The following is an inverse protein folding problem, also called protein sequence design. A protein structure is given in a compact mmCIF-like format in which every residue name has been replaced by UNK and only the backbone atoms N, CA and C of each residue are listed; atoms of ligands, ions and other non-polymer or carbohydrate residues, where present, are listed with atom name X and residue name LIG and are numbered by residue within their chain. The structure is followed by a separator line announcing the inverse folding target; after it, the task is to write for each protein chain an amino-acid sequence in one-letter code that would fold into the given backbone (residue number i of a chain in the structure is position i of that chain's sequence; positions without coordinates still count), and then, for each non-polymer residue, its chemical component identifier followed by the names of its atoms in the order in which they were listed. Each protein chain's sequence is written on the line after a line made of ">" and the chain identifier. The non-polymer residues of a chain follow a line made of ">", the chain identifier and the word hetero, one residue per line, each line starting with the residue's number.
data_IF_637499652072
#
_entry.id   IF_637499652072
#
_cell.length_a   1.000
_cell.length_b   1.000
_cell.length_c   1.000
_cell.angle_alpha   90.00
_cell.angle_beta   90.00
_cell.angle_gamma   90.00
#
_symmetry.space_group_name_H-M   'P 1'
#
loop_
_entity.id
_entity.type
_entity.pdbx_description
1 polymer ?
#
# COMPACT_ATOMS: atom_id res chain seq x y z
N UNK A 1 2.64 4.27 18.67
CA UNK A 1 3.49 3.95 17.56
C UNK A 1 2.91 3.14 16.51
N UNK A 2 2.41 2.09 16.96
CA UNK A 2 1.49 1.13 15.60
C UNK A 2 0.55 1.68 14.52
N UNK A 3 -0.38 2.36 15.35
CA UNK A 3 -1.26 3.29 14.78
C UNK A 3 -0.10 4.64 13.66
N UNK A 4 0.86 5.11 14.02
CA UNK A 4 1.57 6.24 13.29
C UNK A 4 2.34 5.56 12.46
N UNK A 5 2.50 4.61 12.24
CA UNK A 5 3.49 3.59 11.04
C UNK A 5 2.32 3.02 10.05
N UNK A 6 1.03 2.84 10.72
CA UNK A 6 -0.14 2.23 9.67
C UNK A 6 -0.63 3.59 8.84
N UNK A 7 -0.87 4.74 9.75
CA UNK A 7 -1.13 6.08 8.37
C UNK A 7 -0.15 6.54 7.86
N UNK A 8 1.13 6.49 8.21
CA UNK A 8 2.23 7.03 7.83
C UNK A 8 2.32 6.07 6.03
N UNK A 9 2.53 4.95 6.53
CA UNK A 9 1.96 4.02 5.49
C UNK A 9 1.55 4.02 4.57
N UNK A 10 -0.27 4.58 4.81
CA UNK A 10 -1.27 4.77 3.91
C UNK A 10 -1.27 5.64 3.50
N UNK A 11 -0.84 6.66 3.70
CA UNK A 11 -0.50 8.05 3.03
C UNK A 11 0.49 8.22 1.88
N UNK A 12 1.88 7.22 1.99
CA UNK A 12 2.11 6.84 1.40
C UNK A 12 2.38 6.14 -0.32
N UNK A 13 0.96 5.37 0.20
CA UNK A 13 0.50 4.42 -0.84
C UNK A 13 -0.97 4.88 -1.77
N UNK A 14 -0.99 6.33 -0.85
CA UNK A 14 -2.27 7.20 -1.05
C UNK A 14 -1.37 8.18 -2.34
N UNK A 15 -0.25 8.88 -1.55
CA UNK A 15 0.65 9.83 -2.27
C UNK A 15 1.49 8.80 -3.67
N UNK A 16 1.77 7.27 -3.73
CA UNK A 16 1.78 6.72 -4.94
C UNK A 16 1.05 6.21 -6.28
N UNK A 17 -0.41 6.47 -5.30
CA UNK A 17 -1.65 6.11 -6.75
C UNK A 17 -2.05 7.45 -7.04
N UNK A 18 -1.45 8.60 -6.36
CA UNK A 18 -2.16 10.56 -6.84
C UNK A 18 -1.68 10.60 -8.14
N UNK A 19 -0.85 10.45 -9.01
CA UNK A 19 -0.51 10.38 -10.21
C UNK A 19 -1.20 9.56 -11.35
N UNK A 20 -1.66 8.53 -10.74
CA UNK A 20 -2.57 7.57 -11.81
C UNK A 20 -4.27 8.56 -11.46
N UNK A 21 -4.71 9.06 -10.61
CA UNK A 21 -5.98 9.90 -10.24
C UNK A 21 -5.77 11.07 -10.90
N UNK A 22 -4.72 11.74 -10.58
CA UNK A 22 -4.39 13.20 -11.40
C UNK A 22 -4.16 12.89 -12.73
N UNK A 23 -3.87 12.18 -13.63
CA UNK A 23 -4.14 11.70 -15.10
C UNK A 23 -5.28 11.51 -15.63
N UNK A 24 -6.46 10.82 -14.41
CA UNK A 24 -7.30 10.56 -15.21
C UNK A 24 -8.44 11.88 -14.97
N UNK A 25 -8.40 12.92 -14.29
CA UNK A 25 -8.82 14.18 -14.66
C UNK A 25 -7.97 15.17 -15.52
N UNK A 26 -7.00 14.55 -15.55
CA UNK A 26 -6.35 15.83 -16.88
C UNK A 26 -5.85 16.77 -16.13
N UNK A 27 -5.39 16.60 -14.90
CA UNK A 27 -4.85 17.66 -14.21
C UNK A 27 -3.50 17.94 -14.33
N UNK A 28 -3.29 18.13 -15.56
CA UNK A 28 -1.52 18.60 -15.84
C UNK A 28 -0.66 19.62 -15.70
N UNK A 29 -0.89 19.67 -14.13
CA UNK A 29 0.52 20.66 -13.17
C UNK A 29 1.61 20.46 -13.18
N UNK A 30 2.44 21.17 -13.05
CA UNK A 30 3.99 21.09 -12.58
C UNK A 30 4.08 19.71 -12.00
N UNK A 31 3.77 19.95 -10.76
CA UNK A 31 3.54 18.85 -9.55
C UNK A 31 3.11 17.32 -10.15
N UNK A 32 2.63 16.78 -11.25
CA UNK A 32 2.43 15.97 -12.08
C UNK A 32 3.16 15.18 -12.10
N UNK A 33 4.60 16.04 -12.62
CA UNK A 33 5.85 15.31 -13.20
C UNK A 33 6.58 15.05 -11.80
N UNK A 34 6.82 15.87 -11.08
CA UNK A 34 7.27 14.92 -9.70
C UNK A 34 6.92 13.74 -8.89
N UNK A 35 5.38 13.93 -8.60
CA UNK A 35 4.58 12.80 -8.89
C UNK A 35 5.10 11.31 -9.29
N UNK A 36 4.77 12.06 -10.42
CA UNK A 36 5.22 10.46 -11.67
C UNK A 36 6.66 10.09 -11.55
N UNK A 37 7.41 10.96 -11.72
CA UNK A 37 8.97 10.24 -11.54
C UNK A 37 9.10 9.76 -10.04
N UNK A 38 8.99 9.93 -8.92
CA UNK A 38 8.63 9.83 -7.73
C UNK A 38 8.06 8.45 -7.19
N UNK A 39 6.86 8.16 -7.88
CA UNK A 39 5.80 7.15 -7.37
C UNK A 39 6.46 5.85 -6.95
N UNK A 40 7.70 5.44 -7.71
CA UNK A 40 8.15 4.03 -7.48
C UNK A 40 8.96 4.13 -6.54
N UNK A 41 9.41 5.45 -6.04
CA UNK A 41 10.12 5.72 -4.32
C UNK A 41 9.26 5.44 -3.49
N UNK A 42 7.96 6.33 -3.32
CA UNK A 42 7.36 5.92 -2.49
C UNK A 42 6.26 5.04 -2.40
N UNK A 43 5.95 3.87 -3.60
CA UNK A 43 5.80 3.29 -3.37
C UNK A 43 6.50 1.99 -2.32
N UNK A 44 8.01 1.96 -2.71
CA UNK A 44 8.89 1.25 -2.21
C UNK A 44 8.70 2.01 -0.76
N UNK A 45 9.10 2.74 -0.58
CA UNK A 45 9.13 3.59 0.99
C UNK A 45 7.90 3.10 1.71
N UNK A 46 6.42 3.00 1.01
CA UNK A 46 5.24 2.61 1.70
C UNK A 46 5.56 0.78 2.29
N UNK A 47 6.12 0.39 1.19
CA UNK A 47 6.17 -1.15 1.83
C UNK A 47 7.05 -1.35 2.95
N UNK A 48 8.22 -0.81 2.71
CA UNK A 48 9.01 -0.18 3.93
C UNK A 48 8.45 -0.09 5.27
N UNK A 49 7.81 0.64 5.15
CA UNK A 49 6.31 1.55 6.68
C UNK A 49 5.56 0.68 6.88
N UNK A 50 4.90 0.22 5.92
CA UNK A 50 3.72 -1.16 6.21
C UNK A 50 5.09 -2.39 6.93
N UNK A 51 5.77 -2.95 6.57
CA UNK A 51 6.49 -4.47 6.93
C UNK A 51 6.89 -4.07 8.84
N UNK A 52 6.99 -2.62 8.57
CA UNK A 52 7.70 -1.81 10.18
C UNK A 52 6.42 -2.50 11.05
N UNK A 53 5.45 -1.75 10.47
CA UNK A 53 3.78 -1.95 10.93
C UNK A 53 3.32 -2.90 11.35
N UNK A 54 3.49 -3.92 10.50
CA UNK A 54 3.48 -5.19 10.30
C UNK A 54 3.94 -6.13 11.51
N UNK A 55 5.40 -5.67 11.68
CA UNK A 55 6.43 -6.62 12.65
C UNK A 55 5.56 -5.84 14.00
N UNK A 56 5.75 -4.10 13.97
CA UNK A 56 5.22 -3.88 15.46
C UNK A 56 3.66 -4.65 16.44
N UNK A 57 2.56 -4.57 14.94
CA UNK A 57 1.53 -5.13 15.27
C UNK A 57 1.68 -7.06 15.86
N UNK A 58 2.97 -7.41 15.28
CA UNK A 58 2.41 -9.11 15.58
C UNK A 58 3.61 -9.13 16.95
N UNK A 59 4.31 -8.34 17.51
CA UNK A 59 5.23 -7.85 18.37
C UNK A 59 4.52 -7.06 19.84
N UNK A 60 3.64 -6.77 18.81
CA UNK A 60 2.44 -5.85 20.10
C UNK A 60 1.68 -6.26 21.11
N UNK A 61 1.94 -6.17 22.85
CA UNK A 61 1.30 -6.75 23.74
C UNK A 61 -0.22 -7.49 23.42
N UNK A 62 -0.41 -9.02 23.06
CA UNK A 62 -1.64 -9.29 23.14
C UNK A 62 -2.48 -9.11 24.32
N UNK A 63 -3.96 -8.33 24.02
CA UNK A 63 -5.08 -9.09 24.84
C UNK A 63 -5.47 -10.30 24.71
N UNK A 64 -5.90 -10.65 26.43
CA UNK A 64 -6.44 -11.94 26.25
C UNK A 64 -8.12 -11.88 26.17
N UNK A 65 -8.77 -12.36 25.28
CA UNK A 65 -10.14 -12.78 25.04
C UNK A 65 -10.11 -13.40 24.00
N UNK A 66 -11.21 -13.83 24.27
CA UNK A 66 -11.96 -14.77 22.96
C UNK A 66 -12.50 -13.73 21.38
N UNK A 67 -13.22 -12.70 21.85
CA UNK A 67 -13.40 -11.74 21.08
C UNK A 67 -12.85 -11.16 20.51
N UNK A 68 -11.80 -10.43 21.24
CA UNK A 68 -10.28 -10.00 21.19
C UNK A 68 -9.31 -10.97 20.17
N UNK A 69 -9.23 -12.31 19.89
CA UNK A 69 -8.65 -13.29 19.32
C UNK A 69 -9.20 -13.09 17.99
N UNK A 70 -10.42 -12.88 17.79
CA UNK A 70 -11.22 -13.21 16.53
C UNK A 70 -11.27 -12.37 15.44
N UNK A 71 -10.82 -11.35 16.01
CA UNK A 71 -11.26 -9.43 15.49
C UNK A 71 -9.37 -9.69 14.94
N UNK A 72 -8.60 -9.57 15.82
CA UNK A 72 -7.37 -9.62 15.63
C UNK A 72 -6.98 -11.07 14.59
N UNK A 73 -7.13 -11.71 14.13
CA UNK A 73 -7.27 -12.84 13.47
C UNK A 73 -7.72 -12.32 12.14
N UNK A 74 -9.20 -11.57 12.22
CA UNK A 74 -9.81 -10.90 10.86
C UNK A 74 -8.87 -9.70 10.01
N UNK A 75 -8.42 -8.94 11.15
CA UNK A 75 -7.44 -7.69 10.58
C UNK A 75 -5.68 -8.60 10.31
N UNK A 76 -5.18 -9.50 11.31
CA UNK A 76 -4.13 -9.76 10.51
C UNK A 76 -3.88 -10.67 9.23
N UNK A 77 -5.52 -11.33 8.64
CA UNK A 77 -5.57 -11.83 7.71
C UNK A 77 -5.86 -10.76 6.40
N UNK A 78 -6.45 -10.02 6.88
CA UNK A 78 -6.75 -8.94 5.90
C UNK A 78 -5.44 -7.86 5.49
N UNK A 79 -4.65 -7.74 6.39
CA UNK A 79 -3.44 -6.88 6.71
C UNK A 79 -2.68 -7.55 5.76
N UNK A 80 -2.11 -8.93 6.12
CA UNK A 80 -1.51 -10.02 5.38
C UNK A 80 -1.75 -9.67 4.01
N UNK A 81 -2.96 -9.87 3.73
CA UNK A 81 -3.68 -10.22 2.07
C UNK A 81 -2.85 -8.59 1.37
N UNK A 82 -3.38 -7.42 1.80
CA UNK A 82 -3.01 -6.03 1.61
C UNK A 82 -1.82 -5.72 1.28
N UNK A 83 -0.90 -6.79 2.53
CA UNK A 83 0.64 -6.58 2.15
C UNK A 83 1.30 -7.48 0.98
N UNK A 84 0.72 -8.76 1.00
CA UNK A 84 1.10 -9.50 -0.07
C UNK A 84 0.96 -8.51 -1.68
N UNK A 85 -0.79 -8.46 -1.30
CA UNK A 85 -0.85 -7.35 -3.24
C UNK A 85 -0.05 -6.01 -3.35
N UNK A 86 0.34 -5.14 -2.16
CA UNK A 86 1.12 -4.12 -2.73
C UNK A 86 2.72 -4.46 -2.75
N UNK A 87 3.10 -5.83 -2.21
CA UNK A 87 4.68 -6.63 -2.65
C UNK A 87 4.77 -7.06 -4.16
N UNK A 88 3.43 -7.44 -4.32
CA UNK A 88 2.93 -7.90 -6.13
C UNK A 88 3.38 -6.68 -6.53
N UNK A 89 2.33 -5.76 -6.66
CA UNK A 89 2.38 -4.42 -6.96
C UNK A 89 3.52 -4.34 -7.35
N UNK A 90 4.59 -4.01 -5.95
CA UNK A 90 5.60 -3.29 -6.23
C UNK A 90 6.65 -3.56 -7.30
N UNK A 91 6.69 -5.30 -7.15
CA UNK A 91 7.45 -6.75 -7.76
C UNK A 91 7.61 -6.29 -9.68
N UNK A 92 5.96 -6.19 -9.35
CA UNK A 92 5.42 -5.92 -11.36
C UNK A 92 6.01 -4.52 -11.47
N UNK A 93 5.65 -3.54 -10.54
CA UNK A 93 6.12 -2.36 -11.31
C UNK A 93 7.87 -2.38 -11.52
N UNK A 94 8.38 -3.14 -10.64
CA UNK A 94 10.09 -3.06 -11.24
C UNK A 94 10.49 -4.07 -12.35
N UNK A 95 10.21 -5.02 -12.38
CA UNK A 95 9.65 -6.19 -13.38
C UNK A 95 9.59 -5.37 -14.87
N UNK A 96 8.08 -4.50 -14.76
CA UNK A 96 7.62 -3.57 -15.84
C UNK A 96 8.57 -2.32 -16.54
N UNK A 97 9.16 -1.92 -15.53
CA UNK A 97 10.44 -0.49 -15.23
C UNK A 97 11.50 -1.38 -16.00
N UNK A 98 12.09 -2.18 -15.53
CA UNK A 98 13.25 -2.71 -15.97
C UNK A 98 12.86 -3.45 -17.39
N UNK A 99 12.11 -4.33 -18.18
CA UNK A 99 11.43 -4.72 -19.62
C UNK A 99 11.30 -3.06 -20.11
N UNK A 100 10.96 -2.14 -19.85
CA UNK A 100 10.15 -1.38 -20.86
C UNK A 100 8.94 -1.54 -21.57
N UNK A 101 8.09 -2.49 -20.50
CA UNK A 101 6.90 -2.78 -21.29
C UNK A 101 6.18 -1.88 -21.04
N UNK A 102 5.20 -1.79 -22.03
CA UNK A 102 4.01 -0.90 -21.70
C UNK A 102 3.03 -1.29 -20.80
N UNK A 103 2.97 -2.71 -20.71
CA UNK A 103 1.56 -3.78 -20.27
C UNK A 103 1.49 -3.09 -18.36
N UNK A 104 0.46 -2.12 -18.52
CA UNK A 104 -0.13 -1.44 -17.31
C UNK A 104 -0.82 -2.75 -16.31
N UNK A 105 -0.57 -3.79 -16.51
CA UNK A 105 -0.75 -4.51 -15.26
C UNK A 105 -0.92 -4.41 -14.17
N UNK A 106 0.20 -3.51 -13.39
CA UNK A 106 0.71 -3.06 -12.16
C UNK A 106 -0.67 -2.44 -12.07
N UNK A 107 -1.45 -1.24 -12.65
CA UNK A 107 -2.17 -0.58 -12.62
C UNK A 107 -3.57 -1.10 -12.19
N UNK A 108 -4.04 -2.42 -12.86
CA UNK A 108 -5.03 -3.06 -12.15
C UNK A 108 -5.04 -3.63 -11.17
N UNK A 109 -3.88 -3.89 -10.52
CA UNK A 109 -3.71 -4.63 -9.35
C UNK A 109 -3.90 -3.60 -7.87
N UNK A 110 -3.95 -2.10 -8.53
CA UNK A 110 -4.14 -1.17 -7.63
C UNK A 110 -5.66 -0.92 -7.02
N UNK A 111 -6.10 -0.79 -7.75
CA UNK A 111 -8.05 -0.91 -7.33
C UNK A 111 -8.30 -1.63 -6.46
N UNK A 112 -7.74 -3.52 -6.47
CA UNK A 112 -7.90 -4.43 -5.25
C UNK A 112 -7.04 -3.99 -4.00
N UNK A 113 -6.07 -3.51 -4.52
CA UNK A 113 -4.80 -2.92 -3.36
C UNK A 113 -5.71 -1.68 -2.22
N UNK A 114 -5.97 -0.74 -3.41
CA UNK A 114 -6.97 0.00 -2.39
C UNK A 114 -8.08 -0.24 -1.26
N UNK A 115 -8.90 -1.67 -1.88
CA UNK A 115 -10.01 -1.65 -1.76
C UNK A 115 -9.83 -3.29 -0.41
N UNK A 116 -8.50 -3.88 -0.10
CA UNK A 116 -8.16 -3.92 0.52
C UNK A 116 -7.95 -3.75 1.67
N UNK A 117 -6.75 -1.87 0.98
CA UNK A 117 -6.55 -1.34 2.66
C UNK A 117 -7.69 -1.00 2.73
N UNK A 118 -9.01 0.01 2.11
CA UNK A 118 -10.14 0.35 3.25
C UNK A 118 -10.95 -0.79 4.08
N UNK A 119 -10.74 -2.07 3.76
CA UNK A 119 -11.34 -2.90 4.51
C UNK A 119 -10.66 -3.58 5.94
N UNK A 120 -9.35 -3.17 5.52
CA UNK A 120 -8.32 -3.32 6.63
C UNK A 120 -8.25 -2.23 7.88
N UNK A 121 -8.73 -0.87 7.23
CA UNK A 121 -8.42 0.11 8.16
C UNK A 121 -9.84 0.73 8.48
N UNK A 122 -11.19 0.03 8.10
CA UNK A 122 -12.25 0.51 8.26
C UNK A 122 -13.09 -0.86 8.88
#
# INVERSE_FOLDING_TARGET
>A
MVELTGWLGFILVAGALLPYILRRFNLRKAGLLLYSANHHNLALASILVLTVHGLLVLTGRRGWGWGAQVLFKGHLLSGLLTWCVLAAVVLLAMLTARRKSRLRIHCWLALPLVLLMLNHVF
#
